data_IF_475028072838
#
_entry.id   IF_475028072838
#
_cell.length_a   1.000
_cell.length_b   1.000
_cell.length_c   1.000
_cell.angle_alpha   90.00
_cell.angle_beta   90.00
_cell.angle_gamma   90.00
#
_symmetry.space_group_name_H-M   'P 1'
#
loop_
_entity.id
_entity.type
_entity.pdbx_description
1 polymer ?
#
# COMPACT_ATOMS: atom_id res chain seq x y z
N UNK A 1 -21.32 -89.49 18.77
CA UNK A 1 -21.34 -87.98 20.22
C UNK A 1 -20.51 -86.95 19.40
N UNK A 2 -21.64 -86.32 19.14
CA UNK A 2 -21.93 -84.47 19.68
C UNK A 2 -20.62 -84.19 20.12
N UNK A 3 -20.51 -82.95 19.01
CA UNK A 3 -19.91 -81.38 19.81
C UNK A 3 -20.28 -80.55 18.42
N UNK A 4 -21.81 -80.70 18.39
CA UNK A 4 -22.47 -78.91 17.60
C UNK A 4 -23.46 -78.01 18.64
N UNK A 5 -22.90 -76.91 18.72
CA UNK A 5 -23.32 -75.31 19.39
C UNK A 5 -22.38 -74.81 19.38
N UNK A 6 -23.08 -73.80 19.22
CA UNK A 6 -22.27 -71.62 19.46
C UNK A 6 -21.28 -71.25 18.61
N UNK A 7 -21.52 -70.61 17.18
CA UNK A 7 -21.40 -69.93 16.35
C UNK A 7 -22.17 -68.84 16.24
N UNK A 8 -22.52 -68.37 17.45
CA UNK A 8 -23.28 -66.87 17.30
C UNK A 8 -23.23 -66.23 18.89
N UNK A 9 -22.71 -64.93 18.77
CA UNK A 9 -22.58 -63.99 20.13
C UNK A 9 -20.96 -63.24 20.02
N UNK A 10 -20.81 -62.78 19.00
CA UNK A 10 -20.23 -61.44 19.19
C UNK A 10 -20.57 -60.09 19.42
N UNK A 11 -20.93 -59.95 20.30
CA UNK A 11 -21.59 -58.42 20.95
C UNK A 11 -20.62 -57.36 21.27
N UNK A 12 -21.17 -56.81 20.19
CA UNK A 12 -20.71 -55.09 19.98
C UNK A 12 -20.55 -54.74 21.69
N UNK A 13 -19.15 -53.97 21.46
CA UNK A 13 -18.94 -52.93 22.37
C UNK A 13 -17.68 -52.43 22.21
N UNK A 14 -17.14 -52.39 20.97
CA UNK A 14 -15.69 -51.01 21.64
C UNK A 14 -15.37 -50.12 20.81
N UNK A 15 -16.09 -48.79 21.19
CA UNK A 15 -15.64 -47.30 20.40
C UNK A 15 -14.99 -47.43 19.21
N UNK A 16 -16.68 -46.47 18.39
CA UNK A 16 -16.24 -45.39 17.49
C UNK A 16 -15.84 -44.78 17.82
N UNK A 17 -13.87 -45.11 17.71
CA UNK A 17 -13.19 -44.02 17.58
C UNK A 17 -13.15 -43.06 16.06
N UNK A 18 -14.33 -42.28 16.27
CA UNK A 18 -14.35 -40.97 15.35
C UNK A 18 -12.68 -41.08 14.76
N UNK A 19 -13.10 -41.92 14.00
CA UNK A 19 -11.11 -41.04 13.12
C UNK A 19 -11.61 -39.50 13.22
N UNK A 20 -10.42 -39.47 13.87
CA UNK A 20 -9.93 -37.83 13.57
C UNK A 20 -8.88 -37.60 12.21
N UNK A 21 -10.29 -37.29 11.14
CA UNK A 21 -9.57 -36.62 10.38
C UNK A 21 -9.27 -35.56 10.99
N UNK A 22 -7.99 -35.14 11.07
CA UNK A 22 -7.37 -33.36 11.22
C UNK A 22 -7.99 -32.95 9.98
N UNK A 23 -8.64 -32.11 9.35
CA UNK A 23 -8.94 -31.64 8.51
C UNK A 23 -7.62 -30.71 8.74
N UNK A 24 -6.83 -30.63 7.83
CA UNK A 24 -5.67 -30.18 7.54
C UNK A 24 -5.86 -28.66 7.18
N UNK A 25 -6.75 -28.32 6.81
CA UNK A 25 -7.23 -27.32 5.56
C UNK A 25 -8.70 -26.42 6.72
N UNK A 26 -8.50 -26.06 7.39
CA UNK A 26 -9.14 -24.54 8.27
C UNK A 26 -8.60 -23.75 8.51
N UNK A 27 -7.39 -23.71 8.45
CA UNK A 27 -6.86 -22.26 8.94
C UNK A 27 -6.85 -20.72 8.31
N UNK A 28 -7.57 -21.08 7.24
CA UNK A 28 -7.97 -20.16 5.93
C UNK A 28 -9.84 -19.27 6.11
N UNK A 29 -10.34 -20.55 6.93
CA UNK A 29 -11.54 -20.57 6.90
C UNK A 29 -11.83 -18.90 7.19
N UNK A 30 -12.68 -17.96 6.85
CA UNK A 30 -13.32 -16.63 7.50
C UNK A 30 -13.72 -16.56 8.54
N UNK A 31 -12.92 -16.06 10.18
CA UNK A 31 -12.98 -15.96 11.23
C UNK A 31 -14.85 -14.73 11.05
N UNK A 32 -15.04 -14.77 11.85
CA UNK A 32 -16.52 -14.04 11.85
C UNK A 32 -16.19 -12.70 12.42
N UNK A 33 -15.39 -12.45 12.73
CA UNK A 33 -14.59 -10.98 13.29
C UNK A 33 -13.83 -10.57 12.41
N UNK A 34 -13.55 -11.66 11.09
CA UNK A 34 -12.92 -11.08 9.57
C UNK A 34 -11.02 -11.30 10.72
N UNK A 35 -10.82 -11.77 11.78
CA UNK A 35 -9.51 -12.10 12.29
C UNK A 35 -8.45 -10.81 12.69
N UNK A 36 -9.76 -9.58 13.27
CA UNK A 36 -9.18 -8.53 14.06
C UNK A 36 -9.68 -8.66 15.30
N UNK A 37 -9.01 -7.50 16.25
CA UNK A 37 -9.75 -7.57 17.30
C UNK A 37 -10.88 -7.12 17.70
N UNK A 38 -11.45 -7.20 19.00
CA UNK A 38 -12.78 -7.29 19.32
C UNK A 38 -13.82 -8.19 18.10
N UNK A 39 -14.95 -8.06 18.59
CA UNK A 39 -16.46 -8.16 18.11
C UNK A 39 -16.74 -7.72 16.87
N UNK A 40 -17.38 -8.71 15.77
CA UNK A 40 -18.14 -8.14 15.10
C UNK A 40 -19.29 -7.14 14.68
N UNK A 41 -19.02 -6.36 14.03
CA UNK A 41 -20.12 -5.70 13.95
C UNK A 41 -21.75 -6.14 14.05
N UNK A 42 -22.64 -5.61 14.85
CA UNK A 42 -23.84 -5.82 14.40
C UNK A 42 -24.45 -5.03 12.90
N UNK A 43 -24.35 -5.86 11.83
CA UNK A 43 -24.92 -4.97 10.57
C UNK A 43 -26.17 -4.32 10.80
N UNK A 44 -27.28 -4.95 11.59
CA UNK A 44 -28.68 -4.53 11.96
C UNK A 44 -28.44 -3.15 11.78
N UNK A 45 -27.48 -3.02 13.08
CA UNK A 45 -27.60 -1.64 13.61
C UNK A 45 -26.70 -0.64 13.11
N UNK A 46 -25.94 -0.92 12.01
CA UNK A 46 -25.30 0.29 10.73
C UNK A 46 -25.78 0.47 9.61
N UNK A 47 -25.70 1.79 9.37
CA UNK A 47 -25.93 2.28 7.94
C UNK A 47 -24.74 1.91 7.21
N UNK A 48 -24.84 0.87 6.40
CA UNK A 48 -23.75 0.22 5.38
C UNK A 48 -23.52 1.50 4.10
N UNK A 49 -22.57 1.92 4.16
CA UNK A 49 -22.14 2.58 2.55
C UNK A 49 -22.71 2.06 1.62
N UNK A 50 -23.07 3.02 0.24
CA UNK A 50 -23.49 2.28 -0.79
C UNK A 50 -22.15 2.32 -1.78
N UNK A 51 -22.32 1.51 -2.35
CA UNK A 51 -21.22 1.66 -3.98
C UNK A 51 -20.94 2.45 -4.69
N UNK A 52 -20.28 2.52 -5.68
CA UNK A 52 -19.97 3.50 -6.73
C UNK A 52 -21.20 2.95 -7.40
N UNK A 53 -21.30 4.58 -7.83
CA UNK A 53 -22.51 5.16 -8.75
C UNK A 53 -21.87 6.25 -9.77
N UNK A 54 -22.17 6.98 -10.63
CA UNK A 54 -22.44 8.12 -11.57
C UNK A 54 -22.23 9.09 -10.55
N UNK A 55 -21.23 9.65 -10.63
CA UNK A 55 -21.95 11.46 -9.98
C UNK A 55 -22.89 12.63 -10.65
N UNK A 56 -22.57 13.62 -10.18
CA UNK A 56 -23.57 14.41 -10.30
C UNK A 56 -22.88 15.48 -11.54
N UNK A 57 -21.91 16.38 -11.44
CA UNK A 57 -20.70 16.99 -11.78
C UNK A 57 -19.92 16.84 -12.90
N UNK A 58 -19.73 16.98 -13.78
CA UNK A 58 -19.33 16.68 -14.85
C UNK A 58 -17.43 17.48 -14.85
N UNK A 59 -16.30 16.55 -14.22
CA UNK A 59 -15.26 16.90 -13.72
C UNK A 59 -14.40 15.32 -13.69
N UNK A 60 -12.99 15.56 -13.73
CA UNK A 60 -12.27 14.59 -13.81
C UNK A 60 -11.94 14.43 -12.28
N UNK A 61 -12.21 13.19 -11.28
CA UNK A 61 -12.13 12.65 -10.37
C UNK A 61 -10.62 12.42 -10.38
N UNK A 62 -10.18 12.89 -8.88
CA UNK A 62 -8.78 12.65 -8.54
C UNK A 62 -9.39 12.03 -7.29
N UNK A 63 -8.48 10.69 -7.08
CA UNK A 63 -7.61 10.01 -5.26
C UNK A 63 -6.50 9.62 -5.34
N UNK A 64 -6.53 10.05 -3.50
CA UNK A 64 -4.92 10.56 -3.69
C UNK A 64 -4.75 11.87 -3.05
N UNK A 65 -4.02 12.39 -2.59
CA UNK A 65 -3.49 14.02 -2.84
C UNK A 65 -2.35 14.79 -3.54
N UNK A 66 -3.57 15.71 -4.40
CA UNK A 66 -2.58 16.61 -4.87
C UNK A 66 -2.47 17.59 -4.74
N UNK A 67 -1.64 18.16 -4.96
CA UNK A 67 -1.21 19.82 -5.06
C UNK A 67 -2.08 20.78 -6.14
N UNK A 68 -3.04 21.29 -5.55
CA UNK A 68 -3.83 21.78 -6.49
C UNK A 68 -3.64 23.37 -6.79
N UNK A 69 -2.40 23.95 -6.35
CA UNK A 69 -2.16 25.25 -6.37
C UNK A 69 -2.62 25.42 -8.13
N UNK A 70 -2.04 24.81 -8.86
CA UNK A 70 -2.78 25.42 -10.38
C UNK A 70 -3.74 24.23 -10.40
N UNK A 71 -5.09 24.60 -10.58
CA UNK A 71 -6.26 23.45 -10.76
C UNK A 71 -5.87 22.57 -12.34
N UNK A 72 -5.63 23.16 -13.23
CA UNK A 72 -5.99 22.79 -14.43
C UNK A 72 -4.43 21.97 -14.61
N UNK A 73 -3.54 22.10 -14.13
CA UNK A 73 -2.36 21.15 -13.71
C UNK A 73 -1.45 20.42 -12.27
N UNK A 74 -2.61 20.01 -11.89
CA UNK A 74 -2.16 19.45 -10.48
C UNK A 74 -1.05 18.48 -10.82
N UNK A 75 -0.70 18.59 -9.23
CA UNK A 75 0.79 17.68 -9.31
C UNK A 75 0.63 16.67 -7.91
N UNK A 76 1.91 15.63 -8.78
CA UNK A 76 1.71 14.61 -7.29
C UNK A 76 2.50 13.81 -7.47
N UNK A 77 2.65 12.63 -6.09
CA UNK A 77 3.87 11.65 -6.49
C UNK A 77 3.46 10.60 -5.80
N UNK A 78 2.67 10.35 -4.82
CA UNK A 78 2.29 9.24 -4.33
C UNK A 78 1.61 8.06 -5.19
N UNK A 79 2.53 7.03 -4.84
CA UNK A 79 2.08 5.54 -5.22
C UNK A 79 0.56 5.53 -5.05
N UNK A 80 -0.12 5.12 -6.32
CA UNK A 80 -1.82 5.17 -5.83
C UNK A 80 -2.37 6.16 -6.29
N UNK A 81 -1.90 7.09 -6.28
CA UNK A 81 -2.46 8.14 -6.79
C UNK A 81 -3.72 8.30 -8.29
N UNK A 82 -4.92 8.39 -8.31
CA UNK A 82 -5.72 8.24 -9.62
C UNK A 82 -6.32 9.13 -9.66
N UNK A 83 -5.83 9.75 -11.45
CA UNK A 83 -7.11 10.07 -12.03
C UNK A 83 -7.94 9.57 -12.95
N UNK A 84 -9.11 10.47 -12.82
CA UNK A 84 -10.50 8.97 -13.57
C UNK A 84 -11.64 10.32 -14.48
N UNK A 85 -11.61 9.77 -15.46
CA UNK A 85 -12.41 10.34 -16.25
C UNK A 85 -13.95 9.54 -16.70
N UNK A 86 -15.30 9.59 -16.99
CA UNK A 86 -16.21 8.89 -17.76
C UNK A 86 -16.47 9.73 -18.99
N UNK A 87 -16.42 9.06 -20.17
CA UNK A 87 -16.72 9.80 -21.27
C UNK A 87 -17.40 9.10 -22.12
N UNK A 88 -18.54 9.98 -23.33
CA UNK A 88 -19.48 9.76 -24.56
C UNK A 88 -18.33 9.48 -25.66
N UNK A 89 -17.97 9.26 -26.32
CA UNK A 89 -16.94 9.27 -27.59
C UNK A 89 -16.28 8.28 -27.77
N UNK A 90 -15.37 8.01 -29.09
CA UNK A 90 -14.56 7.10 -29.78
C UNK A 90 -13.08 7.43 -29.20
N UNK A 91 -12.55 8.40 -28.61
CA UNK A 91 -11.18 8.37 -28.01
C UNK A 91 -11.11 9.31 -26.93
N UNK A 92 -10.00 9.20 -26.58
CA UNK A 92 -9.46 9.53 -24.80
C UNK A 92 -7.41 9.85 -25.14
N UNK A 93 -7.41 11.48 -24.86
CA UNK A 93 -6.39 11.64 -24.47
C UNK A 93 -5.54 12.02 -22.90
N UNK A 94 -4.99 11.69 -22.60
CA UNK A 94 -4.23 11.80 -21.14
C UNK A 94 -3.02 11.77 -21.24
N UNK A 95 -2.44 12.48 -20.19
CA UNK A 95 -0.92 13.04 -20.55
C UNK A 95 -0.41 13.17 -18.42
N UNK A 96 0.95 12.94 -18.53
CA UNK A 96 1.31 13.11 -17.35
C UNK A 96 2.92 13.61 -17.74
N UNK A 97 3.23 14.81 -17.37
CA UNK A 97 5.37 15.66 -17.48
C UNK A 97 5.40 15.43 -15.99
N UNK A 98 6.28 14.44 -16.39
CA UNK A 98 7.50 13.90 -15.08
C UNK A 98 8.46 14.88 -14.43
N UNK A 99 8.18 15.66 -13.65
CA UNK A 99 9.77 16.39 -13.13
C UNK A 99 10.51 15.73 -11.93
N UNK A 100 11.86 15.48 -13.43
CA UNK A 100 12.74 14.22 -12.31
C UNK A 100 13.50 15.23 -10.84
N UNK A 101 13.83 14.23 -10.10
CA UNK A 101 14.68 14.72 -9.56
C UNK A 101 16.07 15.08 -10.02
N UNK A 102 16.55 15.81 -9.47
CA UNK A 102 18.07 16.19 -10.50
C UNK A 102 18.91 15.40 -10.37
N UNK A 103 19.95 15.46 -11.55
CA UNK A 103 20.89 14.36 -11.34
C UNK A 103 20.38 12.88 -11.96
N UNK A 104 19.33 12.31 -11.95
CA UNK A 104 18.76 11.06 -12.42
C UNK A 104 17.61 10.97 -13.35
N UNK A 105 17.94 10.31 -14.39
CA UNK A 105 17.19 9.29 -15.52
C UNK A 105 16.24 8.65 -15.38
N UNK A 106 15.16 9.06 -14.14
CA UNK A 106 13.87 8.19 -13.81
C UNK A 106 12.66 8.18 -14.63
N UNK A 107 12.35 7.31 -15.00
CA UNK A 107 10.63 7.35 -15.51
C UNK A 107 9.85 6.47 -14.34
N UNK A 108 8.50 6.88 -14.44
CA UNK A 108 7.52 6.54 -13.73
C UNK A 108 6.63 5.85 -14.05
N UNK A 109 6.05 4.82 -13.55
CA UNK A 109 5.09 3.77 -14.27
C UNK A 109 3.65 3.96 -13.51
N UNK A 110 2.83 4.31 -14.92
CA UNK A 110 1.41 4.20 -14.62
C UNK A 110 0.54 2.76 -14.96
N UNK A 111 -0.21 2.34 -14.32
CA UNK A 111 -1.10 1.99 -14.99
C UNK A 111 -2.50 2.28 -15.19
N UNK A 112 -3.06 1.87 -16.71
CA UNK A 112 -3.87 2.83 -16.97
C UNK A 112 -4.96 1.73 -17.50
N UNK A 113 -6.01 1.94 -16.75
CA UNK A 113 -7.53 1.16 -17.55
C UNK A 113 -8.52 1.58 -17.54
N UNK A 114 -8.91 1.10 -18.90
CA UNK A 114 -10.04 1.63 -19.71
C UNK A 114 -11.18 0.78 -19.61
N UNK A 115 -11.93 0.81 -19.41
CA UNK A 115 -13.14 0.14 -19.72
C UNK A 115 -13.09 -1.96 -18.75
N UNK A 116 -11.82 -1.74 -17.73
CA UNK A 116 -11.64 -2.64 -17.23
C UNK A 116 -10.37 -3.57 -17.79
N UNK A 117 -10.16 -3.28 -18.92
CA UNK A 117 -8.74 -3.51 -19.56
C UNK A 117 -7.32 -3.01 -18.92
N UNK A 118 -6.65 -3.39 -18.68
CA UNK A 118 -5.30 -2.36 -18.01
C UNK A 118 -4.41 -2.47 -18.89
N UNK A 119 -2.95 -1.56 -18.59
CA UNK A 119 -2.00 -1.57 -19.38
C UNK A 119 -1.16 -1.04 -18.72
N UNK A 120 0.20 -0.60 -18.73
CA UNK A 120 1.56 -0.39 -18.00
C UNK A 120 1.53 0.25 -19.37
N UNK A 121 1.63 1.87 -18.58
CA UNK A 121 2.48 3.25 -19.52
C UNK A 121 3.88 3.95 -18.72
N UNK A 122 4.52 3.24 -19.21
CA UNK A 122 6.22 3.99 -18.57
C UNK A 122 6.05 5.21 -19.25
N UNK A 123 6.61 6.69 -18.85
CA UNK A 123 6.49 7.78 -18.82
C UNK A 123 8.09 8.58 -18.18
N UNK A 124 8.80 9.39 -19.03
CA UNK A 124 9.98 9.74 -18.73
C UNK A 124 10.58 10.57 -20.02
N UNK A 125 10.91 11.81 -19.49
CA UNK A 125 11.50 12.44 -20.87
C UNK A 125 10.76 13.04 -21.73
N UNK A 126 11.24 14.35 -22.37
CA UNK A 126 10.35 15.01 -23.40
C UNK A 126 9.22 15.47 -22.67
N UNK A 127 8.42 16.66 -23.17
CA UNK A 127 7.09 17.14 -22.52
C UNK A 127 6.24 17.80 -23.86
N UNK A 128 5.03 17.97 -24.06
CA UNK A 128 4.17 16.72 -23.19
C UNK A 128 4.06 15.63 -23.35
N UNK A 129 3.84 14.72 -22.47
CA UNK A 129 3.79 13.02 -21.90
C UNK A 129 2.32 13.16 -22.47
N UNK A 130 1.71 13.06 -23.25
CA UNK A 130 0.39 12.75 -24.02
C UNK A 130 -0.08 11.48 -24.51
N UNK A 131 -0.84 10.41 -24.75
CA UNK A 131 -1.22 9.21 -25.19
C UNK A 131 -2.53 9.21 -24.96
N UNK A 132 -2.98 8.94 -26.85
CA UNK A 132 -4.45 8.84 -27.33
C UNK A 132 -4.80 7.35 -27.34
N UNK A 133 -6.15 6.92 -26.51
CA UNK A 133 -6.62 5.60 -27.04
C UNK A 133 -7.65 5.67 -27.95
N UNK A 134 -7.97 4.91 -28.72
CA UNK A 134 -9.01 4.97 -29.69
C UNK A 134 -10.10 3.75 -29.05
N UNK A 135 -11.02 3.92 -28.36
CA UNK A 135 -11.60 3.15 -27.76
C UNK A 135 -13.74 2.72 -28.59
N UNK A 136 -13.49 3.40 -29.12
CA UNK A 136 -15.11 3.31 -30.28
C UNK A 136 -15.76 3.72 -30.08
N UNK A 137 -17.37 3.93 -30.42
CA UNK A 137 -18.37 4.73 -30.14
C UNK A 137 -19.10 4.49 -28.84
N UNK A 138 -19.03 4.94 -27.75
CA UNK A 138 -20.03 5.10 -26.50
C UNK A 138 -19.67 5.16 -24.88
N UNK A 139 -19.81 4.95 -24.37
CA UNK A 139 -19.49 5.71 -22.68
C UNK A 139 -18.83 4.04 -22.04
N UNK A 140 -17.59 5.30 -21.59
CA UNK A 140 -16.16 4.60 -20.94
C UNK A 140 -15.74 5.13 -20.11
N UNK A 141 -14.99 4.19 -19.36
CA UNK A 141 -14.13 4.92 -17.78
C UNK A 141 -12.84 4.75 -18.39
N UNK A 142 -11.87 5.85 -18.13
CA UNK A 142 -10.30 5.78 -17.90
C UNK A 142 -9.94 5.98 -16.36
N UNK A 143 -9.15 5.10 -16.01
CA UNK A 143 -7.76 5.24 -14.65
C UNK A 143 -6.77 5.21 -14.96
N UNK A 144 -6.10 6.36 -14.55
CA UNK A 144 -4.68 6.09 -14.57
C UNK A 144 -4.04 6.23 -13.53
N UNK A 145 -3.66 4.79 -12.61
CA UNK A 145 -2.88 5.56 -11.43
C UNK A 145 -1.14 5.22 -11.50
N UNK A 146 -0.81 6.00 -10.73
CA UNK A 146 0.65 5.99 -10.46
C UNK A 146 1.04 4.62 -10.21
N UNK A 147 1.68 3.98 -11.04
CA UNK A 147 2.25 2.39 -9.90
C UNK A 147 3.58 3.07 -9.11
N UNK A 148 4.72 3.87 -9.68
CA UNK A 148 5.31 3.58 -9.18
C UNK A 148 5.66 5.01 -7.83
N UNK A 149 6.90 4.60 -7.08
CA UNK A 149 6.87 5.12 -6.00
C UNK A 149 7.55 6.98 -5.81
N UNK A 150 6.36 7.56 -5.10
CA UNK A 150 6.98 8.78 -4.96
C UNK A 150 8.29 9.33 -5.65
N UNK A 151 9.72 8.30 -4.88
CA UNK A 151 10.94 8.91 -5.18
C UNK A 151 11.27 8.70 -6.92
N UNK A 152 10.59 8.76 -7.60
CA UNK A 152 10.68 8.73 -9.20
C UNK A 152 10.07 9.62 -9.97
N UNK A 153 9.79 10.78 -8.93
CA UNK A 153 9.69 12.45 -9.32
C UNK A 153 8.17 12.56 -8.93
N UNK A 154 7.90 14.05 -9.47
CA UNK A 154 7.02 14.91 -9.17
C UNK A 154 6.10 14.57 -10.61
N UNK A 155 4.98 14.53 -10.46
CA UNK A 155 3.91 14.28 -12.02
C UNK A 155 2.92 15.47 -11.94
N UNK A 156 3.13 16.04 -13.29
CA UNK A 156 2.21 17.21 -13.30
C UNK A 156 1.02 16.66 -14.31
N UNK A 157 0.25 16.77 -14.16
CA UNK A 157 -0.98 16.69 -15.23
C UNK A 157 -1.29 17.28 -16.26
N UNK A 158 -1.56 16.92 -17.55
CA UNK A 158 -1.54 16.92 -18.84
C UNK A 158 -3.42 16.46 -18.99
N UNK A 159 -4.30 17.73 -18.53
CA UNK A 159 -5.66 17.29 -18.74
C UNK A 159 -6.20 16.29 -19.40
N UNK A 160 -7.22 15.59 -19.01
CA UNK A 160 -7.92 14.30 -19.96
C UNK A 160 -8.58 15.63 -21.12
N UNK A 161 -8.39 15.34 -22.59
CA UNK A 161 -9.25 15.18 -23.52
C UNK A 161 -10.69 14.62 -24.06
N UNK A 162 -11.41 14.51 -24.48
CA UNK A 162 -12.39 13.40 -25.62
C UNK A 162 -12.57 13.65 -26.85
N UNK A 163 -11.71 13.67 -28.35
CA UNK A 163 -11.93 14.45 -29.29
C UNK A 163 -12.65 12.90 -29.75
N UNK A 164 -14.25 13.90 -30.17
CA UNK A 164 -15.11 13.03 -30.66
C UNK A 164 -16.15 12.96 -29.89
N UNK A 165 -15.78 13.19 -28.66
CA UNK A 165 -16.81 12.94 -27.30
C UNK A 165 -17.05 14.03 -26.31
N UNK A 166 -17.27 13.90 -25.26
CA UNK A 166 -17.77 14.93 -24.19
C UNK A 166 -17.43 14.28 -22.58
N UNK A 167 -17.00 14.71 -22.22
CA UNK A 167 -16.90 14.32 -21.01
C UNK A 167 -18.15 13.86 -19.92
N UNK A 168 -18.55 12.87 -19.35
CA UNK A 168 -19.57 12.57 -18.14
C UNK A 168 -18.84 13.01 -16.70
N UNK A 169 -20.21 13.08 -15.92
CA UNK A 169 -19.88 12.78 -14.43
C UNK A 169 -18.93 11.62 -13.93
N UNK A 170 -18.03 11.59 -13.28
CA UNK A 170 -17.46 10.50 -13.30
C UNK A 170 -18.13 9.47 -11.99
N UNK A 171 -17.45 8.29 -11.68
CA UNK A 171 -18.07 7.37 -10.81
C UNK A 171 -17.43 7.68 -9.52
N UNK A 172 -18.23 8.08 -8.81
CA UNK A 172 -18.05 8.37 -7.18
C UNK A 172 -18.29 6.99 -5.93
N UNK A 173 -17.55 7.37 -5.38
CA UNK A 173 -17.52 6.01 -4.41
C UNK A 173 -18.07 6.59 -2.73
N UNK A 174 -18.97 6.50 -2.01
CA UNK A 174 -19.07 6.23 -0.45
C UNK A 174 -18.26 5.86 0.28
N UNK A 175 -17.64 4.67 -0.10
CA UNK A 175 -16.56 3.71 0.59
C UNK A 175 -15.21 4.12 0.36
N UNK A 176 -14.06 5.41 1.50
CA UNK A 176 -13.03 5.40 1.11
C UNK A 176 -11.81 4.88 2.08
N UNK A 177 -10.85 4.26 1.73
CA UNK A 177 -9.64 3.84 2.34
C UNK A 177 -8.44 4.07 2.51
N UNK A 178 -7.74 5.33 3.67
CA UNK A 178 -6.32 5.89 3.41
C UNK A 178 -5.79 4.16 4.41
N UNK A 179 -4.78 4.14 3.30
CA UNK A 179 -3.41 2.89 3.72
C UNK A 179 -2.56 3.94 3.95
N UNK A 180 -2.06 3.55 4.86
CA UNK A 180 -0.58 4.27 5.54
C UNK A 180 0.63 3.29 5.82
N UNK A 181 1.55 3.20 4.94
CA UNK A 181 2.23 2.06 5.11
C UNK A 181 3.67 2.34 4.90
N UNK A 182 4.88 1.24 4.44
CA UNK A 182 5.78 1.26 3.73
C UNK A 182 6.32 0.63 2.26
N UNK A 183 7.08 0.34 2.33
CA UNK A 183 7.62 -0.75 0.79
C UNK A 183 6.58 -1.27 0.33
N UNK A 184 5.97 -2.40 1.63
CA UNK A 184 4.72 -3.17 1.42
C UNK A 184 3.51 -2.32 0.39
N UNK A 185 3.11 -1.63 1.50
CA UNK A 185 2.08 -0.94 1.16
C UNK A 185 2.40 -0.39 -0.65
N UNK A 186 3.51 -0.02 -0.66
CA UNK A 186 4.23 0.67 -2.26
C UNK A 186 3.54 -0.22 -3.12
N UNK A 187 3.82 -1.69 -2.78
CA UNK A 187 3.82 -2.56 -3.57
C UNK A 187 5.24 -3.22 -4.66
N UNK A 188 6.43 -2.34 -3.39
CA UNK A 188 7.81 -2.88 -3.96
C UNK A 188 8.14 -4.18 -3.93
N UNK A 189 8.47 -4.31 -5.30
CA UNK A 189 8.99 -5.87 -5.85
C UNK A 189 7.75 -7.46 -5.99
N UNK A 190 6.45 -6.45 -6.37
CA UNK A 190 5.40 -7.49 -5.83
C UNK A 190 5.63 -8.38 -7.32
N UNK A 191 5.94 -7.97 -7.84
CA UNK A 191 6.22 -8.44 -9.24
C UNK A 191 7.31 -9.61 -9.92
N UNK A 192 8.22 -9.15 -8.85
CA UNK A 192 9.33 -9.75 -8.84
C UNK A 192 9.52 -11.12 -9.08
N UNK A 193 10.46 -12.00 -9.75
CA UNK A 193 10.20 -13.22 -10.00
C UNK A 193 10.80 -13.96 -8.75
N UNK A 194 11.65 -13.41 -7.78
CA UNK A 194 12.27 -13.78 -6.62
C UNK A 194 12.65 -12.65 -5.83
N UNK A 195 13.53 -13.14 -4.58
CA UNK A 195 14.06 -12.66 -3.70
C UNK A 195 15.34 -11.82 -4.18
N UNK A 196 16.14 -12.24 -4.95
CA UNK A 196 17.05 -11.19 -5.44
C UNK A 196 16.93 -10.39 -6.68
N UNK A 197 15.82 -10.57 -7.51
CA UNK A 197 15.82 -9.59 -8.27
C UNK A 197 16.14 -8.25 -8.13
N UNK A 198 16.34 -7.42 -8.69
CA UNK A 198 16.84 -6.06 -8.37
C UNK A 198 15.59 -4.99 -8.69
N UNK A 199 15.61 -4.29 -7.89
CA UNK A 199 14.07 -2.93 -7.99
C UNK A 199 14.14 -2.33 -9.17
N UNK A 200 15.61 -1.73 -9.00
CA UNK A 200 15.54 -0.87 -10.13
C UNK A 200 16.04 -1.16 -11.18
N UNK A 201 15.35 -1.56 -12.57
CA UNK A 201 16.24 -2.27 -13.84
C UNK A 201 16.26 -1.01 -14.85
N UNK A 202 17.35 -0.83 -15.24
CA UNK A 202 17.71 -0.03 -16.46
C UNK A 202 16.96 -0.63 -17.71
N UNK A 203 16.28 0.24 -18.48
CA UNK A 203 15.62 0.17 -19.32
C UNK A 203 16.13 0.78 -21.07
N UNK A 204 17.16 1.54 -20.59
CA UNK A 204 18.00 1.63 -21.75
C UNK A 204 18.87 3.25 -21.00
N UNK A 205 19.75 3.40 -22.36
CA UNK A 205 20.88 4.31 -22.07
C UNK A 205 20.03 5.63 -22.84
N UNK A 206 20.49 6.63 -22.64
CA UNK A 206 20.39 8.25 -23.10
C UNK A 206 21.62 8.74 -23.01
N UNK A 207 22.09 9.83 -24.30
CA UNK A 207 23.19 10.56 -23.98
C UNK A 207 22.75 12.01 -23.43
N UNK A 208 23.57 12.51 -22.61
CA UNK A 208 23.26 14.25 -22.07
C UNK A 208 23.59 14.81 -22.99
N UNK A 209 23.21 16.25 -22.98
CA UNK A 209 23.68 17.09 -23.75
C UNK A 209 25.33 17.81 -23.64
N UNK A 210 25.93 17.28 -22.52
CA UNK A 210 27.29 17.27 -22.17
C UNK A 210 28.23 15.88 -22.50
N UNK A 211 27.48 14.83 -23.52
CA UNK A 211 28.08 13.92 -23.67
C UNK A 211 28.39 12.95 -22.63
N UNK A 212 27.90 12.68 -21.63
CA UNK A 212 27.77 11.79 -20.66
C UNK A 212 26.51 10.88 -21.02
N UNK A 213 26.57 9.71 -20.80
CA UNK A 213 25.64 8.50 -20.70
C UNK A 213 25.30 8.10 -19.63
N UNK A 214 23.65 8.64 -19.36
CA UNK A 214 22.53 8.23 -18.28
C UNK A 214 21.77 6.75 -19.02
N UNK A 215 22.36 6.10 -17.72
CA UNK A 215 21.55 4.58 -17.45
C UNK A 215 19.83 5.52 -16.87
N UNK A 216 18.96 5.10 -17.88
CA UNK A 216 17.23 5.34 -17.52
C UNK A 216 16.79 4.05 -16.69
N UNK A 217 16.40 4.27 -15.74
CA UNK A 217 16.16 3.42 -14.78
C UNK A 217 14.41 3.46 -14.09
N UNK A 218 13.85 2.24 -14.46
CA UNK A 218 12.29 2.04 -13.53
C UNK A 218 12.11 1.05 -12.23
N UNK A 219 11.41 1.34 -11.55
CA UNK A 219 10.86 0.13 -10.72
C UNK A 219 9.87 -0.67 -10.98
N UNK A 220 10.56 -1.65 -12.21
CA UNK A 220 9.56 -2.70 -12.95
C UNK A 220 8.71 -3.68 -12.68
N UNK A 221 9.29 -3.86 -11.14
CA UNK A 221 8.55 -4.91 -10.05
C UNK A 221 8.09 -4.55 -9.17
N UNK A 222 7.53 -3.22 -9.15
CA UNK A 222 6.42 -2.45 -8.36
C UNK A 222 5.35 -1.98 -9.20
N UNK A 223 3.98 -2.54 -8.31
CA UNK A 223 2.95 -2.27 -9.18
C UNK A 223 1.80 -1.97 -7.59
N UNK A 224 1.42 -0.68 -7.28
CA UNK A 224 0.40 -0.37 -6.99
C UNK A 224 -1.17 -0.73 -6.47
N UNK A 225 -1.36 -0.89 -8.05
CA UNK A 225 -2.52 -1.27 -7.94
C UNK A 225 -2.61 -3.02 -8.19
N UNK A 226 -1.56 -3.92 -8.26
CA UNK A 226 -1.67 -5.37 -7.71
C UNK A 226 -1.34 -4.93 -6.39
N UNK A 227 -0.95 -4.44 -5.33
CA UNK A 227 -0.67 -4.17 -3.79
C UNK A 227 -2.29 -4.53 -3.00
N UNK A 228 -1.75 -4.96 -2.09
CA UNK A 228 -3.02 -5.94 -1.23
C UNK A 228 -3.61 -4.73 -0.73
N UNK A 229 -3.84 -3.41 -0.65
CA UNK A 229 -4.34 -1.76 -0.19
C UNK A 229 -5.51 -1.76 -1.50
N UNK A 230 -5.27 -1.71 -2.64
CA UNK A 230 -5.93 -1.47 -3.84
C UNK A 230 -6.39 -2.74 -4.17
N UNK A 231 -6.21 -4.19 -4.26
CA UNK A 231 -7.03 -5.45 -4.42
C UNK A 231 -7.81 -5.02 -3.07
N UNK A 232 -8.05 -4.80 -2.07
CA UNK A 232 -9.46 -4.85 -1.10
C UNK A 232 -10.20 -3.51 -1.34
N UNK A 233 -9.19 -2.66 -1.67
CA UNK A 233 -10.58 -1.60 -1.77
C UNK A 233 -11.37 -1.97 -3.32
N UNK A 234 -10.71 -2.40 -4.21
CA UNK A 234 -11.56 -3.08 -5.25
C UNK A 234 -12.66 -4.10 -4.73
N UNK A 235 -12.24 -4.98 -4.33
CA UNK A 235 -13.19 -5.90 -3.42
C UNK A 235 -14.14 -5.44 -2.32
N UNK A 236 -13.89 -4.32 -1.84
CA UNK A 236 -15.00 -3.70 -1.24
C UNK A 236 -15.47 -2.72 -1.60
N UNK A 237 -15.70 -2.04 -2.89
CA UNK A 237 -15.74 -1.03 -3.93
C UNK A 237 -16.13 0.33 -3.13
N UNK A 238 -14.24 0.52 -2.60
CA UNK A 238 -13.81 1.47 -2.16
C UNK A 238 -12.85 2.38 -3.19
N UNK A 239 -12.64 3.42 -2.93
CA UNK A 239 -11.63 4.43 -3.17
C UNK A 239 -10.31 4.16 -2.29
N UNK A 240 -9.34 3.78 -2.84
CA UNK A 240 -8.38 3.58 -1.73
C UNK A 240 -6.99 4.70 -1.59
N UNK A 241 -6.52 5.57 -1.13
CA UNK A 241 -6.20 6.44 -0.79
C UNK A 241 -4.75 6.03 -0.39
N UNK A 242 -3.53 6.00 -0.70
CA UNK A 242 -2.29 5.64 -0.13
C UNK A 242 -1.41 6.36 0.22
N UNK A 243 -0.47 6.69 1.31
CA UNK A 243 0.61 7.09 1.63
C UNK A 243 1.56 6.08 2.39
N UNK A 244 2.21 5.67 1.05
CA UNK A 244 3.34 4.69 2.09
C UNK A 244 5.03 5.39 1.17
N UNK A 245 5.61 5.13 1.54
CA UNK A 245 6.98 5.38 0.89
C UNK A 245 7.73 4.20 1.56
N UNK A 246 8.76 3.57 0.86
CA UNK A 246 9.74 2.31 1.13
C UNK A 246 10.81 2.75 2.15
N UNK A 247 11.01 1.84 3.13
CA UNK A 247 12.42 2.04 3.82
C UNK A 247 11.89 3.24 5.40
N UNK A 248 10.52 3.57 5.31
CA UNK A 248 10.43 3.98 5.92
C UNK A 248 9.72 3.58 7.22
N UNK A 249 9.73 3.82 8.23
CA UNK A 249 9.06 3.54 9.86
C UNK A 249 8.49 4.31 10.78
N UNK A 250 7.92 4.23 12.06
CA UNK A 250 7.02 4.84 12.68
C UNK A 250 7.92 5.57 13.69
N UNK A 251 9.01 5.07 14.55
CA UNK A 251 10.06 5.96 14.89
C UNK A 251 11.36 5.61 14.56
N UNK A 252 12.07 4.47 13.39
CA UNK A 252 13.07 3.91 12.47
C UNK A 252 12.81 3.76 11.32
N UNK A 253 13.91 4.18 10.59
CA UNK A 253 13.78 4.19 9.08
C UNK A 253 14.65 3.01 8.61
N UNK A 254 14.30 2.14 7.34
CA UNK A 254 15.52 1.37 7.15
C UNK A 254 16.66 1.36 7.04
N UNK A 255 17.99 1.56 7.78
CA UNK A 255 19.21 1.86 7.43
C UNK A 255 19.89 1.70 6.24
N UNK A 256 19.83 1.87 5.13
CA UNK A 256 20.92 1.39 4.22
C UNK A 256 22.14 2.35 4.44
N UNK A 257 23.60 1.53 4.33
CA UNK A 257 24.30 2.05 4.99
C UNK A 257 24.87 3.28 4.45
N UNK A 258 25.55 3.74 5.84
CA UNK A 258 25.67 5.34 5.50
C UNK A 258 26.84 5.60 4.60
N UNK A 259 26.40 7.36 4.37
CA UNK A 259 27.58 8.04 3.48
C UNK A 259 29.00 7.76 4.12
N UNK A 260 29.31 7.29 5.00
CA UNK A 260 30.78 6.93 5.98
C UNK A 260 30.92 5.67 5.48
N UNK A 261 30.18 4.55 5.51
CA UNK A 261 30.46 3.01 4.90
C UNK A 261 30.40 3.25 3.50
N UNK A 262 29.78 4.04 2.49
CA UNK A 262 29.46 4.12 1.15
C UNK A 262 31.62 5.08 0.40
N UNK A 263 31.87 5.29 1.93
CA UNK A 263 32.74 6.41 1.64
C UNK A 263 33.98 5.26 2.09
N UNK A 264 34.08 3.83 2.69
CA UNK A 264 34.87 3.28 2.96
C UNK A 264 35.02 2.10 1.78
N UNK A 265 35.03 2.46 1.02
CA UNK A 265 34.94 1.32 -0.49
C UNK A 265 33.98 0.29 -0.18
N UNK A 266 32.91 0.00 0.41
CA UNK A 266 32.16 -0.80 0.29
C UNK A 266 31.16 -0.55 -1.13
N UNK A 267 30.96 -1.22 -2.04
CA UNK A 267 30.67 -1.31 -3.40
C UNK A 267 29.20 -1.65 -3.52
N UNK A 268 28.61 -0.63 -3.20
CA UNK A 268 26.69 -0.64 -3.13
C UNK A 268 26.61 -0.22 -4.40
N UNK A 269 25.95 -0.80 -5.36
CA UNK A 269 26.28 -1.03 -6.46
C UNK A 269 24.74 -0.99 -6.51
N UNK A 270 23.85 0.33 -6.87
CA UNK A 270 22.99 0.93 -7.15
C UNK A 270 21.61 1.30 -5.98
N UNK A 271 22.22 1.47 -4.89
CA UNK A 271 21.00 1.86 -4.02
C UNK A 271 20.76 3.21 -4.05
N UNK A 272 19.30 3.84 -4.24
CA UNK A 272 19.43 5.47 -4.25
C UNK A 272 19.52 5.62 -2.87
N UNK A 273 20.50 6.89 -2.57
CA UNK A 273 20.57 7.95 -1.33
C UNK A 273 19.20 8.10 -1.33
N UNK A 274 18.46 7.58 -0.65
CA UNK A 274 16.86 8.19 0.17
C UNK A 274 17.55 9.56 0.92
N UNK A 275 17.40 10.93 0.68
CA UNK A 275 17.50 12.21 0.33
C UNK A 275 16.97 12.97 2.10
N UNK A 276 16.20 12.31 2.44
CA UNK A 276 15.38 11.99 3.65
C UNK A 276 15.51 11.29 4.55
N UNK A 277 16.02 10.53 4.41
CA UNK A 277 16.37 8.95 5.21
C UNK A 277 15.89 8.96 6.47
N UNK A 278 15.81 10.55 7.33
CA UNK A 278 15.40 10.52 9.02
C UNK A 278 13.90 10.82 9.19
N UNK A 279 13.62 11.21 7.82
CA UNK A 279 12.10 11.45 8.04
C UNK A 279 11.27 10.19 8.29
N UNK A 280 10.28 9.58 9.02
CA UNK A 280 9.30 9.43 9.15
C UNK A 280 8.17 8.77 8.97
N UNK A 281 7.79 7.64 8.26
CA UNK A 281 5.83 7.94 8.47
C UNK A 281 5.09 9.04 8.97
N UNK A 282 4.82 9.07 10.33
CA UNK A 282 4.31 10.23 10.57
C UNK A 282 4.41 11.45 10.14
N UNK A 283 5.65 11.62 9.82
CA UNK A 283 6.25 13.24 9.36
C UNK A 283 5.43 12.96 7.49
N UNK A 284 6.01 11.78 7.14
CA UNK A 284 5.31 11.43 5.75
C UNK A 284 3.95 11.86 5.54
N UNK A 285 3.44 11.84 6.58
CA UNK A 285 1.59 11.49 6.55
C UNK A 285 0.89 12.85 6.30
N UNK A 286 1.83 13.75 7.18
CA UNK A 286 1.40 15.66 6.81
C UNK A 286 1.68 16.05 5.10
N UNK A 287 2.59 15.36 4.08
CA UNK A 287 2.99 15.93 3.31
C UNK A 287 1.65 15.75 2.25
N UNK A 288 1.69 16.96 1.05
CA UNK A 288 0.93 16.93 -0.10
C UNK A 288 1.46 16.07 -1.13
N UNK A 289 3.03 16.30 -1.71
CA UNK A 289 3.57 15.86 -2.21
C UNK A 289 5.27 15.38 -1.44
N UNK A 290 5.16 14.23 -1.34
CA UNK A 290 6.34 13.19 -0.80
C UNK A 290 7.22 13.91 -1.01
N UNK A 291 7.85 13.89 -1.77
CA UNK A 291 9.29 14.66 -2.10
C UNK A 291 10.02 15.61 -2.40
N UNK A 292 8.76 16.84 -2.58
CA UNK A 292 8.83 18.39 -2.27
C UNK A 292 9.35 18.27 -0.67
N UNK A 293 10.46 18.71 -0.54
CA UNK A 293 10.71 19.48 1.26
C UNK A 293 10.63 21.02 0.89
N UNK A 294 10.44 21.32 2.25
CA UNK A 294 10.23 22.85 2.47
C UNK A 294 11.62 23.73 2.30
N UNK A 295 12.38 23.02 2.04
CA UNK A 295 14.14 23.52 1.97
C UNK A 295 14.91 23.35 0.58
N UNK A 296 13.73 22.76 0.11
CA UNK A 296 14.29 22.37 -1.66
C UNK A 296 14.21 23.37 -2.82
N UNK A 297 14.45 24.18 -3.05
CA UNK A 297 14.22 24.89 -4.55
C UNK A 297 13.96 24.27 -5.29
N UNK A 298 12.57 24.72 -6.19
CA UNK A 298 11.95 26.05 -6.39
C UNK A 298 10.56 26.14 -5.87
N UNK A 299 10.34 26.07 -4.79
CA UNK A 299 9.19 26.05 -4.04
C UNK A 299 9.13 27.27 -3.88
N UNK A 300 7.82 28.05 -3.83
CA UNK A 300 7.89 29.78 -3.74
C UNK A 300 8.34 29.67 -2.36
N UNK A 301 9.05 30.26 -1.56
CA UNK A 301 8.90 30.83 0.09
C UNK A 301 7.49 30.44 1.03
N UNK A 302 6.58 31.08 -0.02
CA UNK A 302 4.77 31.40 0.91
C UNK A 302 4.15 29.87 1.05
N UNK A 303 4.64 28.93 -0.32
CA UNK A 303 3.49 28.40 0.07
C UNK A 303 3.85 26.38 0.73
N UNK A 304 3.14 26.07 1.79
CA UNK A 304 2.59 24.77 2.11
C UNK A 304 2.92 23.81 2.04
N UNK A 305 3.42 22.66 1.98
CA UNK A 305 3.40 21.14 1.59
C UNK A 305 2.93 20.48 2.33
N UNK A 306 1.91 21.09 3.58
CA UNK A 306 0.99 20.27 3.87
C UNK A 306 0.14 20.06 3.22
N UNK A 307 -0.76 18.78 3.58
CA UNK A 307 -1.77 18.45 3.31
C UNK A 307 -3.12 18.61 3.64
N UNK A 308 -3.90 19.40 3.51
CA UNK A 308 -4.53 20.04 4.06
C UNK A 308 -6.09 19.26 4.11
N UNK A 309 -5.92 18.35 5.68
CA UNK A 309 -7.38 17.41 5.67
C UNK A 309 -8.45 17.73 5.49
N UNK A 310 -9.19 19.11 5.63
CA UNK A 310 -10.16 19.52 5.23
C UNK A 310 -10.49 19.32 3.93
N UNK A 311 -9.85 19.53 2.66
CA UNK A 311 -10.14 19.55 1.50
C UNK A 311 -10.47 17.84 0.90
N UNK A 312 -10.33 16.84 1.65
CA UNK A 312 -9.81 15.28 1.00
C UNK A 312 -11.53 15.20 1.95
N UNK A 313 -12.65 14.65 1.42
CA UNK A 313 -13.76 13.27 2.41
C UNK A 313 -13.27 12.60 3.73
N UNK A 314 -13.30 12.83 4.33
CA UNK A 314 -12.98 12.17 5.75
C UNK A 314 -12.74 10.14 4.93
N UNK A 315 -12.10 9.73 5.15
CA UNK A 315 -11.96 7.87 4.49
C UNK A 315 -12.83 7.32 6.20
N UNK A 316 -13.89 6.61 5.27
CA UNK A 316 -14.73 5.58 6.48
C UNK A 316 -13.54 4.58 7.27
N UNK A 317 -12.81 4.33 6.85
CA UNK A 317 -11.32 2.86 7.03
C UNK A 317 -9.99 3.87 7.06
N UNK A 318 -9.31 3.74 7.90
CA UNK A 318 -7.68 3.85 8.15
C UNK A 318 -7.16 2.44 8.20
N UNK A 319 -6.24 2.33 6.76
CA UNK A 319 -5.22 0.84 7.85
C UNK A 319 -3.66 1.30 7.75
N UNK A 320 -3.31 0.98 9.06
CA UNK A 320 -1.95 1.48 9.30
C UNK A 320 -1.29 0.35 8.99
N UNK A 321 0.11 -0.28 8.00
CA UNK A 321 0.98 -1.30 8.16
C UNK A 321 1.99 -0.48 7.47
N UNK A 322 2.58 0.02 9.15
CA UNK A 322 4.12 0.52 9.31
C UNK A 322 4.59 -0.40 10.21
N UNK A 323 6.07 -0.21 10.39
CA UNK A 323 6.84 -1.02 11.27
C UNK A 323 7.37 -1.90 11.14
N UNK A 324 7.85 -2.38 9.92
CA UNK A 324 8.48 -3.69 9.63
C UNK A 324 10.18 -3.11 9.61
N UNK A 325 10.49 -1.77 9.49
CA UNK A 325 11.59 -0.92 9.27
C UNK A 325 12.20 -0.79 10.89
N UNK A 326 11.39 -0.62 11.69
CA UNK A 326 11.72 0.01 12.99
C UNK A 326 12.30 -1.39 13.83
N UNK A 327 11.43 -2.78 13.15
CA UNK A 327 12.24 -3.99 13.28
C UNK A 327 13.86 -4.16 13.03
N UNK A 328 13.72 -3.85 11.43
CA UNK A 328 15.24 -3.87 10.72
C UNK A 328 16.63 -3.83 11.58
N UNK A 329 17.03 -4.94 11.61
CA UNK A 329 18.98 -4.70 12.16
C UNK A 329 19.41 -3.50 11.55
N UNK A 330 20.41 -3.29 12.69
CA UNK A 330 22.06 -2.99 12.22
C UNK A 330 22.60 -3.54 11.52
N UNK A 331 23.04 -3.10 10.26
CA UNK A 331 23.83 -4.39 9.14
C UNK A 331 25.64 -4.13 9.54
N UNK A 332 25.71 -2.45 10.20
CA UNK A 332 27.13 -1.72 9.97
C UNK A 332 27.56 -2.02 11.59
N UNK A 333 26.88 -2.43 12.35
CA UNK A 333 27.36 -2.97 13.75
C UNK A 333 27.07 -3.86 13.91
N UNK A 334 28.44 -4.85 13.94
CA UNK A 334 28.51 -6.22 14.10
C UNK A 334 28.41 -6.73 15.81
N UNK A 335 27.66 -5.83 16.48
CA UNK A 335 27.15 -6.31 17.76
C UNK A 335 25.48 -6.38 17.52
N UNK A 336 25.08 -7.43 17.89
CA UNK A 336 23.87 -7.80 18.46
C UNK A 336 22.89 -6.69 19.27
N UNK A 337 23.90 -5.62 19.36
CA UNK A 337 23.53 -4.43 20.19
C UNK A 337 22.93 -3.25 19.07
N UNK A 338 22.00 -3.48 19.00
CA UNK A 338 20.85 -1.76 18.88
C UNK A 338 19.23 -2.56 18.67
N UNK A 339 18.67 -3.16 19.74
CA UNK A 339 17.59 -3.75 20.11
C UNK A 339 16.91 -2.65 20.06
N UNK A 340 15.77 -2.94 19.55
CA UNK A 340 14.34 -1.82 19.03
C UNK A 340 13.90 -1.50 20.78
N UNK A 341 13.99 -0.30 20.84
CA UNK A 341 13.62 0.19 22.52
C UNK A 341 11.76 0.18 21.93
N UNK A 342 11.19 -1.36 22.07
CA UNK A 342 9.71 -1.91 21.90
C UNK A 342 8.92 -0.93 22.75
N UNK A 343 9.35 0.47 23.49
CA UNK A 343 8.83 0.58 24.32
C UNK A 343 8.39 2.13 24.11
N UNK A 344 9.60 2.86 22.95
CA UNK A 344 9.81 3.96 22.39
C UNK A 344 8.74 3.58 21.04
N UNK A 345 8.67 3.12 20.16
CA UNK A 345 8.06 2.19 19.13
C UNK A 345 6.20 2.02 19.68
N UNK A 346 6.12 1.57 20.74
CA UNK A 346 4.98 1.64 20.99
C UNK A 346 4.21 3.02 21.75
N UNK A 347 4.84 3.88 22.13
CA UNK A 347 4.49 5.11 22.37
C UNK A 347 4.43 6.21 20.92
N UNK A 348 5.42 5.85 20.12
CA UNK A 348 5.41 6.40 19.06
C UNK A 348 4.40 6.06 18.31
N UNK A 349 4.45 4.84 17.67
CA UNK A 349 2.86 4.48 17.22
C UNK A 349 1.90 4.60 17.74
N UNK A 350 1.53 4.94 18.89
CA UNK A 350 0.10 4.76 19.92
C UNK A 350 0.18 6.58 19.35
N UNK A 351 0.68 7.58 20.19
CA UNK A 351 1.02 8.98 19.41
C UNK A 351 0.30 9.32 17.85
N UNK A 352 1.04 8.45 16.82
CA UNK A 352 0.67 8.42 15.56
C UNK A 352 -0.49 8.05 15.08
N UNK A 353 -1.10 7.41 15.70
CA UNK A 353 -2.83 6.60 15.78
C UNK A 353 -4.07 7.81 16.67
N UNK A 354 -3.24 8.41 17.71
CA UNK A 354 -4.35 9.40 18.43
C UNK A 354 -3.93 10.67 17.75
N UNK A 355 -3.06 10.58 16.52
CA UNK A 355 -2.59 11.78 15.40
C UNK A 355 -3.72 11.64 14.49
N UNK A 356 -3.75 10.50 14.41
CA UNK A 356 -4.74 9.89 12.60
C UNK A 356 -6.06 10.32 13.31
N UNK A 357 -6.65 9.70 14.78
CA UNK A 357 -7.59 9.37 15.13
C UNK A 357 -8.06 11.37 14.71
N UNK A 358 -7.34 12.21 15.48
CA UNK A 358 -7.07 13.97 15.18
C UNK A 358 -7.81 13.81 13.89
N UNK A 359 -7.01 13.81 12.76
CA UNK A 359 -7.41 13.97 11.62
C UNK A 359 -8.76 13.21 10.91
N UNK A 360 -8.43 11.99 11.32
CA UNK A 360 -9.73 10.86 11.24
C UNK A 360 -11.14 10.84 12.12
N UNK A 361 -12.07 11.18 12.68
CA UNK A 361 -12.13 11.19 14.09
C UNK A 361 -13.57 10.29 13.70
N UNK A 362 -13.99 10.07 12.66
CA UNK A 362 -15.33 8.99 12.37
C UNK A 362 -14.48 7.35 12.17
N UNK A 363 -13.23 7.99 11.25
CA UNK A 363 -12.96 6.41 10.80
C UNK A 363 -12.53 5.22 11.59
N UNK A 364 -13.08 4.10 11.17
CA UNK A 364 -12.51 2.57 11.75
C UNK A 364 -10.89 2.74 11.45
N UNK A 365 -9.98 2.33 12.42
CA UNK A 365 -8.40 2.80 12.13
C UNK A 365 -8.20 0.88 12.87
N UNK A 366 -7.56 0.33 11.68
CA UNK A 366 -7.17 -0.90 11.94
C UNK A 366 -5.56 -1.08 11.61
N UNK A 367 -5.01 -1.48 12.95
CA UNK A 367 -2.96 -1.73 13.11
C UNK A 367 -2.86 -3.00 12.60
N UNK A 368 -1.72 -3.08 11.30
CA UNK A 368 -1.90 -4.07 10.80
C UNK A 368 -0.38 -4.84 11.47
N UNK A 369 -0.08 -6.44 11.81
CA UNK A 369 1.33 -6.80 12.20
C UNK A 369 1.80 -7.18 10.86
N UNK A 370 2.82 -6.35 10.59
CA UNK A 370 3.46 -6.60 8.93
C UNK A 370 3.52 -7.98 8.86
N UNK A 371 3.38 -8.42 7.44
CA UNK A 371 3.82 -10.11 6.76
C UNK A 371 5.38 -10.71 7.20
N UNK A 372 6.41 -8.80 6.91
CA UNK A 372 7.48 -9.70 6.64
C UNK A 372 8.52 -9.71 7.83
N UNK A 373 7.92 -9.46 9.14
CA UNK A 373 8.63 -10.29 10.53
C UNK A 373 7.92 -11.54 10.53
N UNK A 374 8.90 -12.31 11.30
CA UNK A 374 8.62 -13.69 11.90
C UNK A 374 9.42 -13.49 13.00
N UNK A 375 9.23 -14.11 13.98
CA UNK A 375 9.86 -14.51 15.44
C UNK A 375 11.37 -15.01 15.25
N UNK A 376 12.00 -15.26 14.21
CA UNK A 376 13.20 -15.82 13.87
C UNK A 376 14.30 -14.81 13.08
N UNK A 377 13.94 -13.68 12.50
CA UNK A 377 14.57 -12.37 11.52
C UNK A 377 13.41 -11.79 11.54
N UNK A 378 14.16 -11.10 11.34
CA UNK A 378 15.31 -9.81 11.67
C UNK A 378 15.86 -10.34 13.23
N UNK A 379 15.02 -10.08 14.33
CA UNK A 379 15.15 -10.26 15.54
C UNK A 379 14.18 -11.23 16.26
N UNK A 380 14.81 -11.96 16.92
CA UNK A 380 14.00 -12.67 17.95
C UNK A 380 12.62 -12.28 18.58
N UNK A 381 12.11 -13.30 18.50
CA UNK A 381 10.09 -12.67 19.02
C UNK A 381 10.23 -11.16 17.91
N UNK A 382 10.58 -10.94 17.12
CA UNK A 382 10.34 -9.18 16.16
C UNK A 382 8.61 -9.55 16.22
N UNK A 383 8.11 -10.54 15.46
CA UNK A 383 7.13 -10.54 15.47
C UNK A 383 5.47 -10.54 16.49
N UNK A 384 6.50 -11.62 17.61
CA UNK A 384 5.73 -11.38 18.80
C UNK A 384 5.28 -10.27 19.36
N UNK A 385 6.30 -9.60 19.39
CA UNK A 385 6.39 -8.12 20.13
C UNK A 385 5.95 -7.23 19.41
N UNK A 386 6.15 -7.14 18.46
CA UNK A 386 5.28 -6.01 17.43
C UNK A 386 3.79 -6.38 17.56
N UNK A 387 2.99 -7.64 17.85
CA UNK A 387 1.70 -8.46 18.14
C UNK A 387 1.39 -7.49 19.43
N UNK A 388 2.06 -7.90 20.75
CA UNK A 388 2.16 -7.45 21.89
C UNK A 388 2.27 -5.60 21.88
N UNK A 389 3.06 -5.03 21.40
CA UNK A 389 3.01 -3.46 21.20
C UNK A 389 1.58 -3.21 21.11
N UNK A 390 1.13 -3.43 19.20
CA UNK A 390 0.07 -3.11 18.81
C UNK A 390 -1.63 -3.83 19.98
N UNK A 391 -1.52 -4.49 20.55
CA UNK A 391 -2.90 -4.99 21.30
C UNK A 391 -2.36 -4.67 22.45
N UNK A 392 -1.76 -3.79 23.30
CA UNK A 392 -1.38 -2.53 23.94
C UNK A 392 -2.02 -1.89 23.77
N UNK A 393 -2.06 -1.12 22.53
CA UNK A 393 -2.31 0.01 21.93
C UNK A 393 -3.57 -0.18 22.11
N UNK A 394 -3.95 -0.77 21.37
CA UNK A 394 -5.65 -0.83 20.92
C UNK A 394 -6.59 -1.03 22.26
N UNK A 395 -5.94 -1.80 23.27
CA UNK A 395 -6.46 -2.22 24.69
C UNK A 395 -6.52 -0.62 25.59
N UNK A 396 -5.48 -0.04 25.18
CA UNK A 396 -5.17 1.40 25.80
C UNK A 396 -6.00 2.05 25.66
N UNK A 397 -6.39 2.20 23.85
CA UNK A 397 -6.95 2.86 23.49
C UNK A 397 -8.90 2.75 23.42
N UNK A 398 -9.29 1.61 23.11
CA UNK A 398 -10.83 1.41 23.33
C UNK A 398 -10.80 1.69 24.84
N UNK A 399 -9.66 1.46 25.83
CA UNK A 399 -10.11 1.77 27.17
C UNK A 399 -10.50 2.69 27.27
N UNK A 400 -9.47 3.92 26.50
CA UNK A 400 -10.03 5.26 26.91
C UNK A 400 -11.31 6.18 26.35
N UNK A 401 -11.64 4.88 25.13
CA UNK A 401 -13.26 5.31 25.39
C UNK A 401 -13.12 5.58 23.40
N UNK A 402 -11.49 5.44 23.07
CA UNK A 402 -11.80 4.93 21.26
C UNK A 402 -12.16 3.30 20.31
N UNK A 403 -13.52 2.89 20.62
CA UNK A 403 -13.84 1.37 20.10
C UNK A 403 -13.72 1.14 18.69
N UNK A 404 -13.06 2.41 18.16
CA UNK A 404 -12.72 2.35 16.53
C UNK A 404 -11.53 2.10 16.00
N UNK A 405 -10.73 1.56 17.48
CA UNK A 405 -9.20 0.82 16.67
C UNK A 405 -9.14 -0.62 17.47
N UNK A 406 -8.87 -1.17 16.06
CA UNK A 406 -8.74 -2.35 15.93
C UNK A 406 -7.31 -3.11 15.58
N UNK A 407 -6.44 -3.92 15.66
CA UNK A 407 -5.80 -4.75 15.23
C UNK A 407 -5.90 -6.31 14.74
N UNK A 408 -4.38 -6.51 13.89
CA UNK A 408 -4.95 -7.86 12.82
C UNK A 408 -3.58 -8.12 12.78
N UNK A 409 -3.35 -9.72 12.11
CA UNK A 409 -2.15 -10.42 11.63
C UNK A 409 -2.18 -10.54 10.19
N UNK A 410 -1.75 -9.94 9.48
CA UNK A 410 -1.18 -10.46 7.81
C UNK A 410 -0.55 -11.37 8.08
N UNK A 411 -0.95 -12.14 6.70
CA UNK A 411 0.01 -13.84 6.64
C UNK A 411 1.50 -13.32 7.34
N UNK A 412 1.79 -13.89 8.03
CA UNK A 412 3.61 -14.54 7.76
C UNK A 412 4.47 -14.97 6.79
N UNK A 413 4.59 -14.42 5.98
CA UNK A 413 5.20 -14.57 4.17
C UNK A 413 6.80 -15.71 4.74
N UNK A 414 6.95 -16.16 3.34
CA UNK A 414 8.31 -16.70 3.48
C UNK A 414 8.50 -17.92 2.44
N UNK A 415 9.75 -18.49 2.45
CA UNK A 415 9.59 -19.27 1.02
C UNK A 415 8.58 -20.01 0.62
N UNK A 416 7.78 -20.51 1.86
CA UNK A 416 6.14 -21.47 1.37
C UNK A 416 5.46 -20.58 -0.10
N UNK A 417 5.51 -19.46 -0.06
CA UNK A 417 4.69 -18.67 -0.98
C UNK A 417 5.37 -18.29 -1.79
N UNK A 418 7.15 -18.53 -1.77
CA UNK A 418 7.84 -17.52 -2.71
C UNK A 418 7.91 -16.24 -2.18
N UNK A 419 8.68 -15.48 -2.83
CA UNK A 419 9.24 -14.28 -2.48
C UNK A 419 9.37 -13.10 -3.84
N UNK A 420 8.90 -11.88 -3.56
CA UNK A 420 9.08 -10.72 -4.71
C UNK A 420 10.55 -9.95 -4.72
N UNK A 421 10.85 -9.47 -5.49
CA UNK A 421 12.26 -8.27 -5.54
C UNK A 421 12.92 -7.95 -3.79
N UNK A 422 13.60 -8.22 -3.42
CA UNK A 422 14.44 -7.61 -2.04
C UNK A 422 13.76 -8.52 -1.44
N UNK A 423 13.08 -9.82 -1.10
CA UNK A 423 12.81 -10.69 -0.15
C UNK A 423 11.08 -10.11 0.08
N UNK A 424 10.24 -8.78 -0.54
CA UNK A 424 9.05 -8.27 -0.50
C UNK A 424 7.85 -9.33 -0.91
N UNK A 425 6.46 -9.54 -0.59
CA UNK A 425 5.79 -9.88 -0.54
C UNK A 425 5.60 -9.48 -2.06
N UNK A 426 5.35 -11.16 -2.58
CA UNK A 426 4.70 -11.27 -4.35
C UNK A 426 3.57 -11.40 -4.26
N UNK A 427 3.29 -11.25 -5.65
CA UNK A 427 1.61 -11.35 -5.92
C UNK A 427 0.60 -12.18 -4.84
N UNK A 428 1.35 -13.46 -4.89
CA UNK A 428 0.22 -14.30 -4.38
C UNK A 428 -0.18 -13.79 -2.87
N UNK A 429 1.45 -13.56 -2.01
CA UNK A 429 1.11 -12.68 -0.89
C UNK A 429 0.66 -11.54 -0.37
N UNK A 430 0.32 -10.95 -1.46
CA UNK A 430 -0.34 -9.67 -1.92
C UNK A 430 -1.75 -9.81 -2.18
N UNK A 431 -2.67 -10.84 -2.65
CA UNK A 431 -3.84 -11.88 -2.78
C UNK A 431 -4.38 -12.15 -1.44
N UNK A 432 -3.43 -12.64 -0.72
CA UNK A 432 -3.77 -12.82 0.80
C UNK A 432 -4.12 -12.11 1.33
N UNK A 433 -3.46 -11.20 1.40
CA UNK A 433 -3.28 -9.93 2.44
C UNK A 433 -4.51 -9.33 2.55
N UNK A 434 -4.79 -9.18 0.69
CA UNK A 434 -6.43 -8.48 0.26
C UNK A 434 -7.33 -9.28 1.20
N UNK A 435 -7.38 -10.42 1.18
CA UNK A 435 -8.53 -11.21 1.59
C UNK A 435 -8.92 -10.67 3.23
N UNK A 436 -7.49 -11.03 3.84
CA UNK A 436 -7.82 -10.67 5.15
C UNK A 436 -7.75 -9.11 5.30
N UNK A 437 -7.34 -8.05 4.59
CA UNK A 437 -7.87 -6.85 4.86
C UNK A 437 -9.39 -6.71 4.44
N UNK A 438 -9.78 -6.94 3.78
CA UNK A 438 -11.02 -6.58 3.13
C UNK A 438 -12.25 -8.13 4.18
N UNK A 439 -11.61 -9.02 4.95
CA UNK A 439 -12.33 -9.72 5.46
C UNK A 439 -12.31 -8.75 6.99
N UNK A 440 -11.75 -8.15 7.65
CA UNK A 440 -10.94 -7.32 8.70
C UNK A 440 -12.10 -6.18 8.46
N UNK A 441 -12.25 -5.32 7.32
CA UNK A 441 -13.05 -4.40 7.29
C UNK A 441 -14.52 -4.51 7.36
N UNK A 442 -14.67 -5.63 6.20
CA UNK A 442 -16.39 -6.36 6.17
C UNK A 442 -16.52 -6.45 7.82
N UNK A 443 -16.07 -6.77 8.65
CA UNK A 443 -16.57 -7.07 10.14
C UNK A 443 -16.58 -6.11 11.27
N UNK A 444 -16.39 -5.12 10.59
CA UNK A 444 -16.27 -3.48 11.11
C UNK A 444 -17.45 -2.72 10.52
N UNK A 445 -17.59 -2.86 9.48
CA UNK A 445 -17.98 -1.79 8.45
C UNK A 445 -19.35 -2.74 7.85
N UNK A 446 -19.54 -3.98 7.49
CA UNK A 446 -20.53 -4.45 7.25
C UNK A 446 -20.87 -4.09 5.58
N UNK A 447 -19.57 -3.76 4.93
CA UNK A 447 -19.53 -3.16 3.33
C UNK A 447 -19.53 -4.65 2.43
#
# INVERSE_FOLDING_TARGET
MSLRIARTALIVSLVASAACVVRLNERNAPLENGGVSGAAADCGAIQVLPGGAPGADVKTKFIGRFDMQNPDRPRFDWSGNIMSARFDGPQVTWGVDIVPPAKETRETIFEVTIDGVSQEVILGGGQPNTKTHDVGPGVHEISVVRSSEALFGVSVLVPFTFPGGTQLPPTERARRIEYIGDSITCGYGNEGPNATCPYNVTVREITEPDGTVAQVKIPKTQNIDLAYGSIAARKLDADAVTICFSGKGMVKNYREVTQEAANAGVDLKGQAFDPDAKTTIPEYYLRTIATVREDTPPMPPAVSNLWDFSKEPEPAVVVINVGQNDFARDFNQDTIADGLDIDQFREGYKAFVQFVRGKRPNAHIFLAVTPMLSDKFPLDNARRDFRAALSRIVSELNGAGDGKVYWFELVEMGSRYGLGCDYHPNLEVHRIMADQVAGAIRSKTCW
#
